data_IF_700291053109
#
_entry.id   IF_700291053109
#
_cell.length_a   1.000
_cell.length_b   1.000
_cell.length_c   1.000
_cell.angle_alpha   90.00
_cell.angle_beta   90.00
_cell.angle_gamma   90.00
#
_symmetry.space_group_name_H-M   'P 1'
#
loop_
_entity.id
_entity.type
_entity.pdbx_description
1 polymer ?
#
# COMPACT_ATOMS: atom_id res chain seq x y z
N UNK A 1 4.31 15.97 0.29
CA UNK A 1 4.55 15.06 1.19
C UNK A 1 3.14 15.16 2.28
N UNK A 2 3.35 15.87 3.24
CA UNK A 2 2.12 15.94 4.53
C UNK A 2 0.68 15.93 3.18
N UNK A 3 0.71 17.12 2.77
CA UNK A 3 -0.74 17.01 2.32
C UNK A 3 -1.76 15.76 1.24
N UNK A 4 -0.31 15.59 0.52
CA UNK A 4 -0.48 14.69 -0.30
C UNK A 4 -1.10 13.01 0.08
N UNK A 5 -0.27 13.08 1.48
CA UNK A 5 -0.41 11.69 2.75
C UNK A 5 -1.94 11.64 3.16
N UNK A 6 -2.45 12.73 3.83
CA UNK A 6 -3.61 13.29 4.47
C UNK A 6 -4.67 13.25 3.17
N UNK A 7 -4.60 13.65 2.01
CA UNK A 7 -5.44 13.55 1.53
C UNK A 7 -6.04 12.24 0.93
N UNK A 8 -4.97 11.07 0.32
CA UNK A 8 -4.66 10.22 -0.33
C UNK A 8 -5.20 9.03 0.92
N UNK A 9 -5.28 9.24 2.34
CA UNK A 9 -6.12 8.24 3.49
C UNK A 9 -7.46 8.91 3.39
N UNK A 10 -8.00 10.04 3.38
CA UNK A 10 -9.25 10.77 3.11
C UNK A 10 -10.14 9.98 2.33
N UNK A 11 -9.47 10.16 0.78
CA UNK A 11 -10.20 9.24 -0.22
C UNK A 11 -10.42 7.87 0.14
N UNK A 12 -9.05 7.16 0.77
CA UNK A 12 -9.38 5.89 0.96
C UNK A 12 -10.40 5.44 1.76
N UNK A 13 -10.46 6.45 2.95
CA UNK A 13 -11.50 5.84 4.20
C UNK A 13 -13.14 6.33 3.55
N UNK A 14 -13.33 6.97 2.39
CA UNK A 14 -14.41 7.11 1.73
C UNK A 14 -14.79 6.21 1.19
N UNK A 15 -14.06 5.23 0.58
CA UNK A 15 -14.24 4.33 -0.87
C UNK A 15 -13.52 4.97 -2.02
N UNK A 16 -13.48 6.35 -2.27
CA UNK A 16 -12.20 6.64 -3.20
C UNK A 16 -11.14 6.40 -3.40
N UNK A 17 -10.93 4.52 -3.64
CA UNK A 17 -10.21 4.16 -3.75
C UNK A 17 -9.18 4.48 -5.17
N UNK A 18 -9.77 4.91 -6.02
CA UNK A 18 -8.93 5.03 -7.10
C UNK A 18 -8.33 6.37 -6.82
N UNK A 19 -8.58 7.59 -6.30
CA UNK A 19 -8.35 8.87 -6.07
C UNK A 19 -7.55 8.97 -4.85
N UNK A 20 -7.18 7.80 -4.35
CA UNK A 20 -6.05 7.49 -3.35
C UNK A 20 -5.26 7.12 -4.19
N UNK A 21 -4.97 6.04 -4.64
CA UNK A 21 -4.52 5.00 -5.51
C UNK A 21 -3.23 6.17 -6.38
N UNK A 22 -3.92 6.96 -7.19
CA UNK A 22 -3.47 8.31 -8.16
C UNK A 22 -2.71 9.47 -7.01
N UNK A 23 -3.39 9.58 -5.94
CA UNK A 23 -2.20 10.75 -5.33
C UNK A 23 -1.28 10.27 -5.18
N UNK A 24 -1.06 8.78 -4.39
CA UNK A 24 0.04 8.45 -3.77
C UNK A 24 0.95 7.52 -5.00
N UNK A 25 0.81 6.98 -5.99
CA UNK A 25 1.24 7.19 -7.73
C UNK A 25 2.25 8.45 -7.54
N UNK A 26 1.35 9.64 -7.80
CA UNK A 26 2.22 11.00 -8.31
C UNK A 26 3.33 11.27 -7.15
N UNK A 27 2.55 10.87 -6.21
CA UNK A 27 3.77 11.08 -5.03
C UNK A 27 5.40 10.42 -4.56
N UNK A 28 4.63 8.74 -5.15
CA UNK A 28 6.11 8.28 -5.20
C UNK A 28 7.06 8.62 -6.73
N UNK A 29 6.07 9.25 -7.81
CA UNK A 29 7.11 9.51 -8.89
C UNK A 29 7.91 10.76 -8.88
N UNK A 30 7.43 11.40 -7.71
CA UNK A 30 8.34 12.44 -6.76
C UNK A 30 9.78 12.53 -6.72
N UNK A 31 10.80 12.99 -7.58
CA UNK A 31 11.76 13.02 -7.37
C UNK A 31 12.69 13.73 -5.84
N UNK A 32 11.84 14.44 -5.00
CA UNK A 32 11.96 15.27 -3.95
C UNK A 32 12.19 14.58 -2.89
N UNK A 33 12.08 13.23 -2.82
CA UNK A 33 11.18 12.12 -1.23
C UNK A 33 12.45 11.73 -0.86
N UNK A 34 12.79 12.11 0.25
CA UNK A 34 13.67 11.43 1.19
C UNK A 34 13.19 10.33 1.37
N UNK A 35 14.45 8.72 1.66
CA UNK A 35 14.14 7.72 1.28
C UNK A 35 12.86 7.03 3.09
N UNK A 36 12.75 7.79 3.59
CA UNK A 36 11.42 7.55 5.01
C UNK A 36 10.59 7.86 4.58
N UNK A 37 10.13 9.00 3.47
CA UNK A 37 9.21 8.97 2.33
C UNK A 37 8.74 8.74 1.42
N UNK A 38 9.89 7.89 0.90
CA UNK A 38 9.58 7.05 -0.23
C UNK A 38 9.23 5.47 0.92
N UNK A 39 9.40 5.16 1.87
CA UNK A 39 8.97 3.77 2.65
C UNK A 39 7.40 3.93 3.04
N UNK A 40 7.21 5.72 3.35
CA UNK A 40 5.98 5.99 3.71
C UNK A 40 4.65 5.68 2.35
N UNK A 41 5.28 6.36 1.00
CA UNK A 41 4.18 6.17 0.38
C UNK A 41 4.14 4.87 -0.23
N UNK A 42 5.17 4.05 -0.41
CA UNK A 42 4.95 2.62 -0.57
C UNK A 42 4.36 2.06 0.45
N UNK A 43 4.40 2.23 1.44
CA UNK A 43 2.96 1.71 2.80
C UNK A 43 1.67 2.21 2.37
N UNK A 44 1.59 3.43 1.94
CA UNK A 44 0.21 3.95 1.63
C UNK A 44 -0.06 3.38 -0.02
N UNK A 45 0.36 3.15 -0.85
CA UNK A 45 0.07 2.66 -2.05
C UNK A 45 -0.35 1.13 -1.50
N UNK A 46 0.32 0.40 -1.04
CA UNK A 46 -0.06 -0.79 -0.45
C UNK A 46 -1.41 -0.96 0.24
N UNK A 47 -1.65 -0.10 1.03
CA UNK A 47 -3.11 -0.05 1.40
C UNK A 47 -3.93 0.05 0.54
N UNK A 48 -3.97 1.50 -0.05
CA UNK A 48 -4.86 1.83 -1.21
C UNK A 48 -5.26 0.51 -2.26
N UNK A 49 -4.01 -0.06 -2.83
CA UNK A 49 -4.22 -1.79 -3.11
C UNK A 49 -4.99 -2.73 -2.48
N UNK A 50 -4.81 -2.50 -1.04
CA UNK A 50 -5.44 -3.57 -0.69
C UNK A 50 -7.12 -3.39 -0.86
N UNK A 51 -7.22 -2.01 -0.45
CA UNK A 51 -8.66 -1.23 -0.56
C UNK A 51 -9.25 -1.93 -1.55
N UNK A 52 -8.62 -1.81 -2.99
CA UNK A 52 -9.17 -2.30 -4.08
C UNK A 52 -9.31 -3.77 -4.76
N UNK A 53 -8.90 -4.12 -3.49
CA UNK A 53 -8.77 -5.61 -3.90
C UNK A 53 -7.81 -5.94 -4.73
N UNK A 54 -6.83 -5.05 -5.29
CA UNK A 54 -5.81 -5.62 -6.01
C UNK A 54 -4.70 -5.95 -5.27
N UNK A 55 -4.30 -7.35 -4.68
CA UNK A 55 -3.46 -8.22 -3.78
C UNK A 55 -2.27 -7.93 -4.55
N UNK A 56 -1.94 -8.38 -5.85
CA UNK A 56 -0.93 -8.54 -6.21
C UNK A 56 -0.11 -7.39 -5.88
N UNK A 57 -0.46 -6.43 -6.43
CA UNK A 57 0.06 -4.97 -6.57
C UNK A 57 0.32 -4.70 -5.14
N UNK A 58 -0.81 -4.86 -4.06
CA UNK A 58 -0.28 -4.83 -2.44
C UNK A 58 0.39 -5.74 -1.91
N UNK A 59 1.12 -6.45 -2.53
CA UNK A 59 2.01 -7.82 -2.27
C UNK A 59 3.82 -6.89 -2.63
N UNK A 60 3.64 -6.52 -4.05
CA UNK A 60 4.34 -6.23 -4.51
C UNK A 60 4.99 -4.98 -3.73
N UNK A 61 4.05 -3.73 -3.14
CA UNK A 61 4.35 -2.95 -2.24
C UNK A 61 4.97 -3.01 -0.86
N UNK A 62 4.40 -4.24 -0.30
CA UNK A 62 4.88 -5.07 0.87
C UNK A 62 5.88 -5.72 1.04
N UNK A 63 6.52 -6.28 -0.05
CA UNK A 63 7.75 -6.92 -0.20
C UNK A 63 8.66 -6.14 -0.23
N UNK A 64 8.26 -4.85 -0.67
CA UNK A 64 9.72 -3.83 -0.93
C UNK A 64 9.98 -3.07 0.67
N UNK A 65 8.99 -3.30 1.72
CA UNK A 65 8.93 -3.28 3.43
C UNK A 65 9.56 -4.06 4.14
N UNK A 66 9.91 -5.20 3.52
CA UNK A 66 10.27 -6.31 4.54
C UNK A 66 11.56 -6.19 5.07
N UNK A 67 12.70 -5.42 4.32
CA UNK A 67 14.34 -5.56 4.66
C UNK A 67 14.30 -4.01 5.79
N UNK A 68 13.19 -3.13 6.05
CA UNK A 68 13.53 -1.99 6.70
C UNK A 68 12.41 -1.97 8.13
N UNK A 69 13.64 -1.59 8.95
CA UNK A 69 13.05 -2.37 10.65
C UNK A 69 12.00 -1.87 11.48
N UNK A 70 11.81 -0.46 10.07
CA UNK A 70 10.80 0.67 11.12
C UNK A 70 9.37 0.09 10.72
N UNK A 71 9.78 -0.69 9.22
CA UNK A 71 7.95 -0.82 8.13
C UNK A 71 8.10 -2.39 8.44
N UNK A 72 8.60 -3.16 8.65
CA UNK A 72 9.13 -4.63 8.74
C UNK A 72 7.59 -5.52 9.46
N UNK A 73 8.03 -4.96 10.42
CA UNK A 73 6.49 -5.38 11.24
C UNK A 73 5.02 -5.38 10.74
N UNK A 74 5.10 -4.07 9.95
CA UNK A 74 3.52 -4.01 9.27
C UNK A 74 3.19 -4.64 7.96
N UNK A 75 4.28 -4.15 7.29
CA UNK A 75 4.29 -5.05 5.75
C UNK A 75 4.42 -6.08 6.17
N UNK A 76 4.94 -7.33 6.54
CA UNK A 76 4.62 -8.30 7.05
C UNK A 76 3.03 -8.78 7.20
N UNK A 77 2.71 -8.38 8.28
CA UNK A 77 1.08 -8.19 8.99
C UNK A 77 0.06 -7.59 7.27
N UNK A 78 0.49 -7.13 6.52
CA UNK A 78 -0.09 -6.82 5.72
C UNK A 78 -0.05 -8.30 4.44
N UNK A 79 0.90 -9.02 4.44
CA UNK A 79 1.21 -9.51 3.84
C UNK A 79 0.56 -10.91 4.05
N UNK A 80 0.50 -11.29 5.35
CA UNK A 80 -0.07 -12.61 6.02
C UNK A 80 -1.70 -12.21 5.50
N UNK A 81 -1.64 -10.73 5.57
CA UNK A 81 -3.63 -11.01 5.40
C UNK A 81 -3.74 -10.89 3.88
N UNK A 82 -2.98 -10.58 3.27
CA UNK A 82 -2.99 -11.11 1.28
C UNK A 82 -2.88 -12.57 1.17
N UNK A 83 -1.75 -13.35 1.23
CA UNK A 83 -1.90 -14.84 1.75
C UNK A 83 -3.31 -15.51 1.77
N UNK A 84 -3.83 -14.60 3.24
CA UNK A 84 -5.12 -15.60 4.03
C UNK A 84 -6.31 -15.51 3.14
N UNK A 85 -6.44 -14.25 2.01
CA UNK A 85 -7.01 -13.84 1.34
C UNK A 85 -7.22 -14.61 0.12
N UNK A 86 -6.07 -14.94 -0.58
CA UNK A 86 -6.13 -15.60 -1.72
C UNK A 86 -5.81 -16.78 -1.73
N UNK A 87 -5.23 -17.28 -0.94
CA UNK A 87 -5.19 -19.33 -0.26
C UNK A 87 -6.64 -19.91 -0.32
N UNK A 88 -7.65 -19.15 0.02
CA UNK A 88 -8.60 -19.38 0.14
C UNK A 88 -9.93 -19.19 -1.43
N UNK A 89 -8.83 -18.74 -2.09
CA UNK A 89 -10.02 -18.89 -3.43
C UNK A 89 -9.52 -20.43 -4.54
N UNK A 90 -8.38 -21.13 -4.23
CA UNK A 90 -8.01 -22.54 -4.97
C UNK A 90 -8.65 -23.74 -4.34
N UNK A 91 -9.52 -23.44 -3.15
CA UNK A 91 -10.22 -24.84 -2.48
C UNK A 91 -11.76 -24.95 -3.30
N UNK A 92 -12.10 -24.05 -4.00
CA UNK A 92 -13.67 -23.48 -4.46
C UNK A 92 -13.68 -23.97 -5.77
N UNK A 93 -13.48 -25.32 -6.33
CA UNK A 93 -13.46 -25.68 -7.73
C UNK A 93 -13.38 -26.97 -8.02
#
# INVERSE_FOLDING_TARGET
MKAHLTLGNLFRSRGEVDRAIRIHQTLMESASLTYEQRLLAIQQLGRDYMAAGLYDRAEDMFNQLTDETDFRIGALQQLLQIYQATSGVAESN
#
